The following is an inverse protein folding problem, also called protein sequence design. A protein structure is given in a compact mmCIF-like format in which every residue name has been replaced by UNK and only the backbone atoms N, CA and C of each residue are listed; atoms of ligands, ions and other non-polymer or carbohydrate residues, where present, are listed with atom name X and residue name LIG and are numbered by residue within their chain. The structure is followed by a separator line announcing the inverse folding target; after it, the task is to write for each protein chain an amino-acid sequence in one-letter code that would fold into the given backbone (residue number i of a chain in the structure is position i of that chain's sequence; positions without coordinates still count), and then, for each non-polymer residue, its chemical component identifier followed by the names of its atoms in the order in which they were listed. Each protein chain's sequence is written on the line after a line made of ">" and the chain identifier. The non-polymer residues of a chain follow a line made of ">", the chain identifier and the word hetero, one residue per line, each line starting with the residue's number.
data_IF_799796353151
#
_entry.id   IF_799796353151
#
_cell.length_a   1.000
_cell.length_b   1.000
_cell.length_c   1.000
_cell.angle_alpha   90.00
_cell.angle_beta   90.00
_cell.angle_gamma   90.00
#
_symmetry.space_group_name_H-M   'P 1'
#
loop_
_entity.id
_entity.type
_entity.pdbx_description
1 polymer ?
#
# COMPACT_ATOMS: atom_id res chain seq x y z
N UNK A 1 -24.52 -4.49 14.67
CA UNK A 1 -23.88 -5.55 14.03
C UNK A 1 -22.81 -4.85 12.94
N UNK A 2 -22.09 -4.28 13.21
CA UNK A 2 -20.98 -3.80 12.26
C UNK A 2 -19.20 -4.64 12.81
N UNK A 3 -19.23 -6.17 13.50
CA UNK A 3 -18.05 -6.82 14.13
C UNK A 3 -17.68 -7.73 13.08
N UNK A 4 -18.20 -8.47 12.10
CA UNK A 4 -17.62 -9.04 11.49
C UNK A 4 -16.29 -8.48 10.21
N UNK A 5 -16.93 -7.79 9.58
CA UNK A 5 -16.23 -6.98 8.26
C UNK A 5 -15.58 -6.52 8.78
N UNK A 6 -15.50 -5.83 10.08
CA UNK A 6 -14.63 -4.48 10.67
C UNK A 6 -13.68 -5.38 11.12
N UNK A 7 -13.68 -6.83 11.92
CA UNK A 7 -12.74 -7.19 12.31
C UNK A 7 -12.11 -7.72 11.07
N UNK A 8 -12.58 -8.83 10.04
CA UNK A 8 -12.19 -9.61 8.80
C UNK A 8 -10.85 -8.27 8.12
N UNK A 9 -11.36 -6.43 7.93
CA UNK A 9 -10.64 -6.15 7.27
C UNK A 9 -9.56 -5.37 8.48
N UNK A 10 -9.84 -5.55 9.36
CA UNK A 10 -8.74 -5.50 10.63
C UNK A 10 -7.60 -6.48 10.79
N UNK A 11 -7.97 -7.50 10.69
CA UNK A 11 -7.26 -8.71 10.54
C UNK A 11 -6.25 -8.27 9.27
N UNK A 12 -6.95 -8.14 8.16
CA UNK A 12 -6.13 -8.15 6.56
C UNK A 12 -5.00 -6.79 7.08
N UNK A 13 -5.19 -5.73 7.78
CA UNK A 13 -4.07 -4.45 8.04
C UNK A 13 -3.33 -5.24 8.88
N UNK A 14 -3.02 -5.92 9.41
CA UNK A 14 -2.31 -6.33 9.89
C UNK A 14 -1.46 -7.37 10.29
N UNK A 15 -1.71 -8.44 8.73
CA UNK A 15 -0.96 -9.27 8.28
C UNK A 15 0.38 -8.53 8.06
N UNK A 16 1.75 -9.38 8.25
CA UNK A 16 3.18 -8.74 7.34
C UNK A 16 3.17 -9.55 5.98
N UNK A 17 3.91 -8.84 5.65
CA UNK A 17 4.79 -9.53 4.43
C UNK A 17 5.77 -10.36 4.86
N UNK A 18 6.14 -11.53 3.79
CA UNK A 18 7.37 -12.38 3.96
C UNK A 18 8.64 -11.35 4.39
N UNK A 19 9.64 -12.05 4.67
CA UNK A 19 9.72 -13.23 5.76
C UNK A 19 8.57 -13.30 7.16
N UNK A 20 8.31 -11.82 7.49
CA UNK A 20 7.39 -12.22 8.83
C UNK A 20 5.86 -12.86 9.16
N UNK A 21 5.78 -13.39 9.80
CA UNK A 21 4.38 -13.67 10.07
C UNK A 21 4.01 -13.29 11.61
N UNK A 22 2.46 -13.48 11.54
CA UNK A 22 1.69 -13.25 13.22
C UNK A 22 0.88 -14.38 13.40
N UNK A 23 1.21 -14.56 14.61
CA UNK A 23 -0.19 -15.86 14.94
C UNK A 23 -1.41 -14.90 15.84
N UNK A 24 -2.22 -16.38 16.10
CA UNK A 24 -3.87 -15.55 16.11
C UNK A 24 -4.01 -14.99 17.23
N UNK A 25 -2.61 -15.25 18.52
CA UNK A 25 -2.94 -14.65 19.68
C UNK A 25 -2.42 -13.08 19.83
N UNK A 26 -1.00 -13.40 19.00
CA UNK A 26 -0.67 -11.72 18.52
C UNK A 26 -1.64 -10.91 17.68
N UNK A 27 -2.97 -11.67 17.16
CA UNK A 27 -3.83 -10.55 16.83
C UNK A 27 -5.03 -10.20 17.63
N UNK A 28 -5.44 -11.40 18.18
CA UNK A 28 -6.41 -11.07 19.30
C UNK A 28 -5.78 -10.18 20.38
N UNK A 29 -4.43 -10.19 21.22
CA UNK A 29 -3.92 -8.58 21.61
C UNK A 29 -4.19 -7.71 21.12
N UNK A 30 -3.91 -7.31 19.82
CA UNK A 30 -4.33 -6.40 18.62
C UNK A 30 -5.27 -6.11 18.09
N UNK A 31 -6.24 -6.96 18.66
CA UNK A 31 -8.21 -6.19 18.05
C UNK A 31 -8.58 -5.85 18.90
N UNK A 32 -8.19 -6.49 21.28
CA UNK A 32 -8.21 -6.00 21.89
C UNK A 32 -7.68 -4.49 22.14
N UNK A 33 -6.87 -4.29 22.07
CA UNK A 33 -5.90 -2.95 22.16
C UNK A 33 -6.99 -2.00 21.21
N UNK A 34 -7.64 -2.14 20.33
CA UNK A 34 -8.62 -1.19 19.36
C UNK A 34 -9.64 -1.52 19.88
N UNK A 35 -10.08 -2.19 21.20
CA UNK A 35 -11.74 -2.19 21.80
C UNK A 35 -12.35 -3.38 20.87
N UNK A 36 -11.95 -4.32 20.28
CA UNK A 36 -12.75 -5.49 19.63
C UNK A 36 -11.93 -6.58 20.07
N UNK A 37 -13.05 -7.09 21.57
CA UNK A 37 -12.88 -8.58 21.83
C UNK A 37 -13.18 -9.59 20.82
N UNK A 38 -12.66 -10.25 20.85
CA UNK A 38 -12.61 -11.84 20.06
C UNK A 38 -12.14 -12.93 20.39
N UNK A 39 -12.20 -14.40 20.49
CA UNK A 39 -11.79 -15.10 20.85
C UNK A 39 -10.92 -15.71 19.59
N UNK A 40 -9.47 -16.09 20.06
CA UNK A 40 -8.69 -16.79 19.23
C UNK A 40 -9.20 -18.34 18.07
N UNK A 41 -10.44 -18.69 18.47
CA UNK A 41 -11.23 -19.43 17.19
C UNK A 41 -11.88 -18.76 16.27
N UNK A 42 -12.19 -17.85 16.59
CA UNK A 42 -12.97 -17.14 15.30
C UNK A 42 -11.97 -16.50 14.69
N UNK A 43 -10.70 -15.76 15.21
CA UNK A 43 -9.56 -14.92 14.68
C UNK A 43 -9.17 -16.37 13.33
N UNK A 44 -9.28 -16.89 13.96
CA UNK A 44 -8.50 -18.83 13.39
C UNK A 44 -9.36 -18.95 11.70
N UNK A 45 -11.23 -19.00 12.25
CA UNK A 45 -11.90 -19.28 11.32
C UNK A 45 -11.96 -18.23 10.40
N UNK A 46 -11.79 -16.58 10.33
CA UNK A 46 -11.89 -15.78 9.63
C UNK A 46 -11.05 -15.94 8.96
N UNK A 47 -9.36 -16.58 9.64
CA UNK A 47 -8.43 -16.39 8.62
C UNK A 47 -8.24 -17.48 7.87
N UNK A 48 -8.74 -18.79 7.81
CA UNK A 48 -9.14 -19.55 6.95
C UNK A 48 -10.12 -19.14 6.13
N UNK A 49 -11.27 -18.70 6.37
CA UNK A 49 -12.58 -17.30 5.29
C UNK A 49 -11.89 -16.63 4.44
N UNK A 50 -11.06 -15.82 4.69
CA UNK A 50 -10.00 -14.83 4.45
C UNK A 50 -9.35 -15.49 3.47
N UNK A 51 -8.27 -16.91 3.51
CA UNK A 51 -7.50 -17.09 2.76
C UNK A 51 -8.09 -18.22 1.33
N UNK A 52 -9.52 -18.07 1.46
CA UNK A 52 -10.30 -18.76 -0.17
C UNK A 52 -10.28 -17.41 -0.74
N UNK A 53 -10.15 -16.44 -0.70
CA UNK A 53 -10.58 -14.97 -1.11
C UNK A 53 -8.88 -13.89 -1.05
N UNK A 54 -8.36 -13.71 -0.62
CA UNK A 54 -7.22 -13.21 -0.11
C UNK A 54 -5.65 -14.07 -0.12
N UNK A 55 -5.11 -13.38 -1.16
CA UNK A 55 -3.45 -14.29 -0.91
C UNK A 55 -2.82 -14.64 0.15
N UNK A 56 -3.69 -14.75 0.86
CA UNK A 56 -2.86 -15.57 2.50
C UNK A 56 -2.79 -16.28 2.47
N UNK A 57 -1.45 -16.98 3.56
CA UNK A 57 -1.39 -18.58 4.10
C UNK A 57 -1.03 -17.87 5.14
N UNK A 58 -1.36 -19.57 6.13
CA UNK A 58 -0.34 -20.01 7.12
C UNK A 58 0.77 -20.41 7.21
N UNK A 59 1.63 -20.19 7.94
CA UNK A 59 3.20 -20.78 8.18
C UNK A 59 3.57 -21.19 9.34
N UNK A 60 2.95 -22.59 8.77
CA UNK A 60 2.99 -23.77 9.72
C UNK A 60 4.15 -24.81 9.67
N UNK A 61 5.75 -23.93 9.35
CA UNK A 61 6.66 -24.60 9.51
C UNK A 61 7.42 -24.59 11.08
N UNK A 62 7.18 -23.58 11.91
CA UNK A 62 7.31 -23.44 13.24
C UNK A 62 5.70 -23.07 14.20
N UNK A 63 5.78 -23.53 14.98
CA UNK A 63 4.90 -23.56 15.94
C UNK A 63 5.23 -22.06 17.06
N UNK A 64 4.43 -21.17 17.28
CA UNK A 64 3.45 -21.28 17.03
C UNK A 64 2.79 -20.75 15.43
N UNK A 65 1.84 -21.42 14.51
CA UNK A 65 1.79 -21.08 13.06
C UNK A 65 1.31 -19.74 12.95
N UNK A 66 1.94 -18.94 12.24
CA UNK A 66 1.67 -17.83 11.83
C UNK A 66 0.69 -17.51 10.69
N UNK A 67 0.66 -16.75 10.11
CA UNK A 67 -0.36 -16.08 9.26
C UNK A 67 0.26 -14.90 8.73
N UNK A 68 0.74 -14.64 7.21
CA UNK A 68 1.06 -13.86 6.18
C UNK A 68 0.44 -13.86 5.18
N UNK A 69 0.93 -12.69 4.32
CA UNK A 69 0.74 -12.71 2.53
C UNK A 69 1.42 -13.68 2.00
N UNK A 70 0.90 -14.00 0.89
CA UNK A 70 1.99 -14.82 0.59
C UNK A 70 3.39 -13.48 -0.87
N UNK A 71 4.40 -14.70 -1.72
CA UNK A 71 5.79 -13.97 -1.73
C UNK A 71 5.13 -12.62 -3.16
N UNK A 72 4.08 -13.29 -3.93
CA UNK A 72 3.18 -12.45 -4.75
C UNK A 72 2.40 -11.60 -4.02
N UNK A 73 2.83 -10.71 -3.14
CA UNK A 73 1.91 -9.44 -2.51
C UNK A 73 1.57 -8.52 -3.55
N UNK A 74 1.50 -8.40 -4.58
CA UNK A 74 1.05 -7.55 -5.54
C UNK A 74 -0.50 -7.22 -5.01
N UNK A 75 -1.16 -8.13 -4.42
CA UNK A 75 -2.08 -7.39 -3.92
C UNK A 75 -2.22 -6.81 -2.88
N UNK A 76 -1.42 -7.12 -1.81
CA UNK A 76 -1.32 -6.75 -0.33
C UNK A 76 -0.67 -5.43 -0.55
N UNK A 77 -0.22 -5.00 -1.45
CA UNK A 77 0.63 -4.06 -2.02
C UNK A 77 -0.53 -2.37 -2.29
N UNK A 78 -1.56 -3.11 -3.35
CA UNK A 78 -2.97 -2.44 -3.58
C UNK A 78 -4.05 -2.14 -3.08
N UNK A 79 -4.12 -2.97 -1.79
CA UNK A 79 -4.97 -2.71 -0.96
C UNK A 79 -4.69 -1.86 -0.08
N UNK A 80 -5.86 -0.40 0.20
CA UNK A 80 -5.82 0.30 0.71
C UNK A 80 -5.47 0.63 2.27
N UNK A 81 -4.83 -0.13 2.93
CA UNK A 81 -4.67 -0.49 4.19
C UNK A 81 -3.66 0.20 4.97
N UNK A 82 -4.32 1.04 6.10
CA UNK A 82 -3.29 1.97 6.91
C UNK A 82 -2.56 0.87 7.59
N UNK A 83 -0.76 1.02 6.81
CA UNK A 83 -0.40 -0.04 7.74
C UNK A 83 0.87 0.69 8.80
N UNK A 84 0.85 -0.08 9.34
CA UNK A 84 1.95 0.54 10.50
C UNK A 84 3.40 0.16 10.24
N UNK A 85 4.28 0.60 9.88
CA UNK A 85 5.64 0.37 10.11
C UNK A 85 6.09 -0.20 9.50
N UNK A 86 6.39 -0.14 8.06
CA UNK A 86 7.74 -1.10 7.41
C UNK A 86 8.52 -0.09 7.75
N UNK A 87 9.81 -0.09 8.40
CA UNK A 87 10.91 1.18 8.79
C UNK A 87 11.98 1.07 7.31
N UNK A 88 10.77 1.73 6.44
CA UNK A 88 11.41 2.17 5.10
C UNK A 88 12.36 3.46 5.60
N UNK A 89 13.74 3.46 5.64
CA UNK A 89 14.60 4.41 6.03
C UNK A 89 14.26 5.58 4.83
N UNK A 90 13.89 6.80 5.35
CA UNK A 90 13.25 7.68 4.91
C UNK A 90 13.66 8.01 3.61
N UNK A 91 13.16 7.90 2.35
CA UNK A 91 13.04 7.74 1.08
C UNK A 91 12.87 9.33 -0.15
N UNK A 92 13.75 9.49 -0.72
CA UNK A 92 14.07 10.93 -1.02
C UNK A 92 13.21 10.54 -2.84
N UNK A 93 11.42 10.99 -2.67
CA UNK A 93 10.71 11.02 -3.74
C UNK A 93 10.85 12.00 -4.57
N UNK A 94 11.63 11.78 -5.65
CA UNK A 94 11.61 13.13 -6.84
C UNK A 94 10.42 13.04 -8.05
N UNK A 95 9.27 13.83 -7.73
CA UNK A 95 8.58 14.23 -8.60
C UNK A 95 8.41 15.17 -9.59
N UNK A 96 8.06 15.19 -10.69
CA UNK A 96 8.04 16.04 -11.69
C UNK A 96 6.52 16.21 -12.05
N UNK A 97 5.31 17.12 -11.48
CA UNK A 97 4.42 18.24 -11.93
C UNK A 97 4.12 19.15 -12.42
N UNK A 98 2.84 19.73 -13.06
CA UNK A 98 2.64 21.12 -13.26
C UNK A 98 2.73 22.18 -12.51
N UNK A 99 3.36 22.94 -12.77
CA UNK A 99 3.57 23.95 -11.68
C UNK A 99 2.02 24.06 -11.04
N UNK A 100 1.22 24.42 -11.46
CA UNK A 100 -0.69 24.75 -10.86
C UNK A 100 -0.45 23.54 -9.78
N UNK A 101 0.07 22.12 -9.75
CA UNK A 101 -0.72 21.25 -8.92
C UNK A 101 0.29 21.22 -7.94
N UNK A 102 1.50 21.90 -7.73
CA UNK A 102 2.16 21.99 -6.58
C UNK A 102 1.88 22.86 -5.20
N UNK A 103 0.89 23.13 -5.18
CA UNK A 103 0.28 24.13 -3.57
C UNK A 103 -1.25 22.48 -3.18
N UNK A 104 -1.68 22.35 -4.07
CA UNK A 104 -2.65 21.23 -3.86
C UNK A 104 -1.87 19.42 -3.77
N UNK A 105 -0.77 19.44 -4.56
CA UNK A 105 -0.28 18.05 -4.11
C UNK A 105 0.38 17.99 -3.11
N UNK A 106 1.35 18.85 -2.75
CA UNK A 106 2.55 18.59 -1.61
C UNK A 106 1.74 18.57 -0.43
N UNK A 107 0.48 19.67 -0.19
CA UNK A 107 -0.03 19.70 0.77
C UNK A 107 -0.65 18.10 1.24
N UNK A 108 -0.80 17.07 0.45
CA UNK A 108 -1.21 16.05 0.29
C UNK A 108 -0.44 14.70 0.83
N UNK A 109 0.98 15.00 -0.35
CA UNK A 109 1.94 14.14 -0.11
C UNK A 109 2.89 13.61 1.09
N UNK A 110 2.78 14.97 1.97
CA UNK A 110 3.30 14.28 2.95
C UNK A 110 4.49 14.21 3.85
N UNK A 111 5.69 14.97 3.78
CA UNK A 111 7.19 14.46 4.29
C UNK A 111 7.64 15.84 5.01
N UNK A 112 9.11 15.50 5.46
CA UNK A 112 9.32 16.60 6.82
C UNK A 112 10.27 17.22 6.08
N UNK A 113 11.17 17.59 4.78
CA UNK A 113 11.57 18.23 3.91
C UNK A 113 11.20 18.45 2.20
N UNK A 114 10.70 19.84 1.70
CA UNK A 114 10.85 19.70 0.40
C UNK A 114 11.57 20.53 0.21
N UNK A 115 12.00 20.33 -1.25
CA UNK A 115 12.80 20.81 -2.43
C UNK A 115 12.45 21.27 -3.14
N UNK A 116 11.65 22.31 -4.35
CA UNK A 116 11.61 22.84 -5.81
C UNK A 116 12.33 22.85 -6.46
N UNK A 117 12.50 22.46 -7.34
CA UNK A 117 13.49 22.78 -8.58
C UNK A 117 13.15 23.43 -10.01
N UNK A 118 13.49 23.60 -10.70
CA UNK A 118 13.22 23.96 -12.24
C UNK A 118 13.03 22.46 -12.76
N UNK A 119 12.17 22.06 -13.70
CA UNK A 119 12.12 21.19 -14.80
C UNK A 119 13.39 20.39 -15.33
N UNK A 120 13.66 19.32 -14.90
CA UNK A 120 14.84 18.80 -16.05
C UNK A 120 14.90 18.86 -17.00
N UNK A 121 14.00 18.98 -18.04
CA UNK A 121 13.46 19.05 -19.49
C UNK A 121 13.56 20.52 -19.77
N UNK A 122 13.46 21.51 -18.86
CA UNK A 122 13.54 22.98 -18.90
C UNK A 122 11.87 23.51 -19.07
N UNK A 123 11.15 22.71 -19.02
CA UNK A 123 9.87 23.30 -19.28
C UNK A 123 9.07 23.81 -18.10
N UNK A 124 8.98 25.19 -18.52
CA UNK A 124 7.95 26.24 -17.28
C UNK A 124 7.10 25.70 -17.06
N UNK A 125 6.16 25.44 -17.60
CA UNK A 125 4.99 24.88 -16.88
C UNK A 125 4.81 23.50 -15.93
N UNK A 126 6.25 22.74 -15.28
CA UNK A 126 6.35 21.76 -15.08
C UNK A 126 7.68 22.30 -13.83
N UNK A 127 7.63 21.41 -12.91
CA UNK A 127 8.80 21.46 -11.87
C UNK A 127 8.95 20.26 -11.01
N UNK A 128 10.28 19.67 -10.95
CA UNK A 128 10.61 18.95 -10.23
C UNK A 128 10.70 19.88 -8.79
N UNK A 129 10.06 18.62 -8.04
CA UNK A 129 9.76 18.44 -6.65
C UNK A 129 10.57 17.20 -5.40
N UNK A 130 10.91 17.41 -4.88
CA UNK A 130 11.75 16.34 -4.36
C UNK A 130 11.43 16.40 -2.62
N UNK A 131 10.60 15.53 -2.05
CA UNK A 131 10.24 15.28 -1.15
C UNK A 131 10.68 14.23 -0.30
N UNK A 132 11.13 14.08 1.25
CA UNK A 132 11.55 12.99 1.85
C UNK A 132 10.37 12.52 2.81
N UNK A 133 9.69 11.14 1.98
CA UNK A 133 8.90 10.44 2.84
C UNK A 133 9.58 9.36 3.42
N UNK A 134 8.80 9.17 4.96
CA UNK A 134 9.15 8.20 5.22
C UNK A 134 8.52 6.66 5.32
N UNK A 135 6.82 7.23 4.93
CA UNK A 135 6.22 5.53 4.70
C UNK A 135 5.79 5.21 3.41
N UNK A 136 6.87 5.12 2.30
CA UNK A 136 6.72 4.56 0.98
C UNK A 136 5.25 4.29 0.69
N UNK A 137 4.90 3.39 1.27
CA UNK A 137 3.20 3.29 1.41
C UNK A 137 2.09 4.13 1.22
N UNK A 138 1.93 5.07 2.08
CA UNK A 138 1.23 6.09 2.21
C UNK A 138 1.71 7.23 1.32
N UNK A 139 3.50 7.73 0.70
CA UNK A 139 3.47 8.66 -0.31
C UNK A 139 2.92 7.40 -1.25
N UNK A 140 3.00 6.13 -2.05
CA UNK A 140 2.44 5.35 -3.30
C UNK A 140 0.84 5.52 -3.00
N UNK A 141 0.27 5.43 -2.39
CA UNK A 141 -1.27 5.43 -2.24
C UNK A 141 -1.37 7.24 -2.37
N UNK A 142 -0.87 8.20 -2.05
CA UNK A 142 -1.07 9.17 -2.88
C UNK A 142 -0.70 9.77 -3.85
N UNK A 143 0.28 9.29 -4.22
CA UNK A 143 1.06 9.09 -6.07
C UNK A 143 -0.28 8.68 -6.80
N UNK A 144 -0.57 7.48 -5.89
CA UNK A 144 -1.66 6.89 -7.28
C UNK A 144 -2.78 7.58 -7.34
N UNK A 145 -3.74 8.12 -6.46
CA UNK A 145 -4.51 9.12 -6.38
C UNK A 145 -4.80 10.04 -7.58
N UNK A 146 -3.21 10.77 -7.56
CA UNK A 146 -3.04 11.17 -8.84
C UNK A 146 -1.81 11.04 -10.06
N UNK A 147 -1.87 9.54 -10.41
CA UNK A 147 -0.47 9.42 -11.12
C UNK A 147 -1.01 9.80 -12.78
N UNK A 148 -1.64 10.51 -12.73
CA UNK A 148 -2.15 10.71 -14.17
C UNK A 148 -1.88 12.11 -14.42
N UNK A 149 -1.63 12.93 -13.49
CA UNK A 149 -0.69 14.55 -13.55
C UNK A 149 0.57 14.23 -13.03
N UNK A 150 1.21 13.24 -12.64
CA UNK A 150 2.74 13.10 -12.45
C UNK A 150 3.52 12.20 -12.34
N UNK A 151 4.58 12.79 -12.67
CA UNK A 151 5.83 11.42 -13.24
C UNK A 151 6.52 11.70 -12.03
N UNK A 152 6.93 10.09 -11.61
CA UNK A 152 7.95 9.65 -10.82
C UNK A 152 9.19 9.55 -11.39
N UNK A 153 9.78 10.78 -10.94
CA UNK A 153 11.79 10.33 -11.13
C UNK A 153 12.42 10.25 -10.67
N UNK A 154 12.10 9.90 -9.16
CA UNK A 154 12.91 8.61 -8.52
C UNK A 154 12.20 8.40 -7.39
N UNK A 155 12.89 7.49 -6.55
CA UNK A 155 13.24 6.42 -6.87
C UNK A 155 12.94 5.37 -7.97
N UNK A 156 13.92 4.52 -8.64
CA UNK A 156 13.24 4.09 -10.08
C UNK A 156 12.74 2.87 -9.95
N UNK A 157 12.34 2.08 -8.70
CA UNK A 157 11.85 1.04 -8.34
C UNK A 157 10.61 1.40 -7.84
N UNK A 158 10.19 2.41 -7.61
CA UNK A 158 8.47 3.12 -7.31
C UNK A 158 8.51 3.00 -8.78
N UNK A 159 9.00 3.75 -9.73
CA UNK A 159 9.05 4.33 -11.23
C UNK A 159 8.15 2.94 -12.16
N UNK A 160 8.93 1.71 -11.60
CA UNK A 160 9.24 0.97 -12.36
C UNK A 160 7.51 -0.13 -11.89
N UNK A 161 7.52 -0.02 -10.73
CA UNK A 161 6.59 -0.38 -10.13
C UNK A 161 5.10 -0.17 -10.82
N UNK A 162 5.10 1.49 -10.97
CA UNK A 162 3.83 2.42 -11.11
C UNK A 162 3.60 2.02 -12.42
N UNK A 163 4.61 2.38 -13.39
CA UNK A 163 4.46 1.96 -14.82
C UNK A 163 4.17 0.06 -15.03
N UNK A 164 4.31 -0.53 -14.51
CA UNK A 164 3.86 -1.85 -14.22
C UNK A 164 2.33 -2.26 -14.07
N UNK A 165 2.01 -1.35 -12.91
CA UNK A 165 0.46 -0.95 -12.92
C UNK A 165 -0.47 -0.27 -13.68
N UNK A 166 0.38 0.94 -14.01
CA UNK A 166 -0.64 1.09 -15.54
C UNK A 166 -0.87 0.85 -16.65
N UNK A 167 0.88 -0.43 -17.06
CA UNK A 167 0.23 -1.22 -17.92
C UNK A 167 -0.99 -2.26 -18.10
N UNK A 168 -0.74 -2.76 -17.11
CA UNK A 168 -1.77 -3.80 -16.65
C UNK A 168 -3.24 -3.35 -16.37
N UNK A 169 -3.17 -2.13 -16.19
CA UNK A 169 -4.64 -1.47 -16.06
C UNK A 169 -5.16 -1.04 -17.31
N UNK A 170 -3.92 -0.36 -18.10
CA UNK A 170 -4.62 0.22 -19.38
C UNK A 170 -5.04 -1.72 -20.21
N UNK A 171 -4.28 -2.50 -20.01
CA UNK A 171 -4.32 -3.78 -21.01
C UNK A 171 -6.38 -4.53 -20.38
N UNK A 172 -6.09 -3.92 -19.18
CA UNK A 172 -8.02 -4.34 -18.20
C UNK A 172 -8.67 -3.80 -19.43
N UNK A 173 -8.71 -2.13 -19.86
CA UNK A 173 -9.91 -1.60 -20.26
C UNK A 173 -9.54 -1.36 -21.84
N UNK A 174 -8.72 -1.52 -22.39
CA UNK A 174 -8.42 -1.51 -23.87
C UNK A 174 -8.70 -2.99 -24.63
N UNK A 175 -9.49 -4.02 -23.99
CA UNK A 175 -9.74 -5.25 -24.75
C UNK A 175 -11.15 -4.80 -24.46
N UNK A 176 -11.60 -4.62 -25.87
CA UNK A 176 -13.31 -4.38 -26.10
C UNK A 176 -13.40 -5.70 -25.78
N UNK A 177 -14.75 -5.97 -24.99
CA UNK A 177 -15.39 -7.01 -24.32
C UNK A 177 -16.47 -7.21 -25.52
N UNK A 178 -16.62 -7.88 -26.48
CA UNK A 178 -17.28 -8.19 -26.92
C UNK A 178 -18.80 -9.00 -26.22
N UNK A 179 -19.60 -7.72 -27.04
CA UNK A 179 -20.77 -7.70 -26.17
C UNK A 179 -21.90 -8.78 -26.30
N UNK A 180 -22.51 -9.47 -25.19
CA UNK A 180 -23.49 -10.51 -25.08
C UNK A 180 -24.38 -9.98 -24.49
#
# INVERSE_FOLDING_TARGET
>A
MASAILRQWLILTMLPLPPRRIDSGALEARLRERGIDVHRRTIQRDLIELSGVFPIISDDRAKPYGWRWTDDASFARSLPLPRADVTAASRELVVRLPRAALSHLVAQIGGRSRRVADDPDGTKDHAAVTVAVDDTGAARRRLFGHAHEIEVLAPRDLRAEIATMARRALALHTHERASR
#
